data_IF_829345079547
#
_entry.id   IF_829345079547
#
_cell.length_a   1.000
_cell.length_b   1.000
_cell.length_c   1.000
_cell.angle_alpha   90.00
_cell.angle_beta   90.00
_cell.angle_gamma   90.00
#
_symmetry.space_group_name_H-M   'P 1'
#
loop_
_entity.id
_entity.type
_entity.pdbx_description
1 polymer ?
#
# COMPACT_ATOMS: atom_id res chain seq x y z
N UNK A 1 -9.98 -11.39 -13.80
CA UNK A 1 -11.29 -10.87 -13.25
C UNK A 1 -11.75 -12.92 -12.93
N UNK A 2 -13.11 -12.78 -12.27
CA UNK A 2 -13.52 -14.07 -12.28
C UNK A 2 -14.89 -13.88 -12.99
N UNK A 3 -15.66 -14.71 -14.11
CA UNK A 3 -17.33 -13.91 -14.72
C UNK A 3 -17.63 -15.61 -14.30
N UNK A 4 -18.95 -15.61 -13.65
CA UNK A 4 -19.87 -17.06 -13.25
C UNK A 4 -20.79 -16.59 -14.33
N UNK A 5 -21.35 -17.48 -15.28
CA UNK A 5 -21.97 -17.77 -16.12
C UNK A 5 -22.73 -18.78 -16.10
N UNK A 6 -24.78 -18.50 -15.77
CA UNK A 6 -25.71 -19.43 -15.44
C UNK A 6 -26.41 -19.89 -16.32
N UNK A 7 -25.81 -20.76 -17.33
CA UNK A 7 -26.41 -20.76 -18.43
C UNK A 7 -27.76 -21.63 -18.80
N UNK A 8 -28.27 -22.25 -17.94
CA UNK A 8 -29.79 -23.06 -17.52
C UNK A 8 -31.35 -21.33 -17.65
N UNK A 9 -30.45 -20.43 -17.04
CA UNK A 9 -31.54 -19.53 -16.64
C UNK A 9 -31.26 -18.62 -17.93
N UNK A 10 -30.41 -19.03 -19.24
CA UNK A 10 -29.66 -17.70 -20.48
C UNK A 10 -31.23 -17.83 -20.80
N UNK A 11 -32.08 -17.14 -21.55
CA UNK A 11 -32.85 -16.87 -22.87
C UNK A 11 -32.41 -16.56 -23.68
N UNK A 12 -30.72 -16.49 -23.91
CA UNK A 12 -30.32 -15.76 -25.27
C UNK A 12 -30.39 -14.56 -25.79
N UNK A 13 -30.91 -13.35 -25.13
CA UNK A 13 -31.30 -12.17 -25.79
C UNK A 13 -30.46 -11.53 -26.11
N UNK A 14 -29.26 -11.76 -25.64
CA UNK A 14 -27.71 -10.88 -26.47
C UNK A 14 -27.14 -9.92 -25.82
N UNK A 15 -28.26 -9.01 -25.25
CA UNK A 15 -27.88 -7.86 -24.02
C UNK A 15 -26.05 -7.80 -23.66
N UNK A 16 -25.83 -9.13 -22.88
CA UNK A 16 -24.82 -8.88 -22.69
C UNK A 16 -23.33 -8.76 -23.41
N UNK A 17 -24.20 -9.14 -24.98
CA UNK A 17 -23.02 -8.92 -25.96
C UNK A 17 -23.21 -8.14 -26.79
N UNK A 18 -23.56 -6.85 -26.66
CA UNK A 18 -24.22 -5.49 -27.40
C UNK A 18 -23.64 -4.33 -25.84
N UNK A 19 -24.07 -4.68 -24.41
CA UNK A 19 -23.17 -4.16 -23.98
C UNK A 19 -22.06 -4.04 -23.04
N UNK A 20 -21.28 -4.90 -23.72
CA UNK A 20 -19.72 -5.20 -23.14
C UNK A 20 -18.47 -4.19 -24.01
N UNK A 21 -17.81 -3.46 -23.42
CA UNK A 21 -17.25 -2.54 -24.19
C UNK A 21 -15.86 -3.39 -24.46
N UNK A 22 -15.85 -4.50 -23.77
CA UNK A 22 -14.09 -5.17 -24.28
C UNK A 22 -14.57 -6.63 -24.92
N UNK A 23 -15.64 -6.85 -25.71
CA UNK A 23 -15.78 -7.88 -25.87
C UNK A 23 -16.15 -9.53 -25.41
N UNK A 24 -16.18 -9.54 -23.89
CA UNK A 24 -15.78 -10.53 -23.31
C UNK A 24 -16.93 -11.74 -23.42
N UNK A 25 -18.20 -11.53 -24.20
CA UNK A 25 -18.96 -12.60 -24.53
C UNK A 25 -19.46 -12.82 -25.87
N UNK A 26 -19.76 -14.20 -26.41
CA UNK A 26 -20.36 -14.28 -27.61
C UNK A 26 -21.85 -15.16 -27.36
N UNK A 27 -22.68 -15.26 -28.26
CA UNK A 27 -24.21 -16.19 -28.47
C UNK A 27 -23.38 -17.37 -28.81
N UNK A 28 -24.12 -18.54 -28.56
CA UNK A 28 -23.84 -19.69 -29.05
C UNK A 28 -24.98 -20.30 -28.59
N UNK A 29 -25.36 -21.03 -29.83
CA UNK A 29 -26.66 -21.21 -30.42
C UNK A 29 -26.49 -22.72 -30.84
N UNK A 30 -27.60 -23.90 -30.30
CA UNK A 30 -27.13 -25.75 -30.61
C UNK A 30 -28.66 -25.72 -31.03
N UNK A 31 -29.27 -25.09 -31.41
CA UNK A 31 -30.33 -25.18 -32.22
C UNK A 31 -31.57 -25.32 -31.31
N UNK A 32 -31.34 -26.02 -29.96
CA UNK A 32 -32.71 -26.18 -28.84
C UNK A 32 -32.71 -25.01 -27.95
N UNK A 33 -31.47 -24.44 -27.84
CA UNK A 33 -31.02 -23.37 -27.08
C UNK A 33 -29.89 -22.32 -27.03
N UNK A 34 -30.19 -21.33 -26.64
CA UNK A 34 -29.20 -19.68 -27.59
C UNK A 34 -29.31 -19.67 -25.70
N UNK A 35 -27.44 -19.12 -25.96
CA UNK A 35 -26.83 -19.17 -24.85
C UNK A 35 -25.38 -18.31 -24.94
N UNK A 36 -25.34 -17.55 -23.67
CA UNK A 36 -23.92 -16.70 -23.63
C UNK A 36 -22.81 -17.98 -23.14
N UNK A 37 -22.17 -17.78 -23.74
CA UNK A 37 -20.44 -17.71 -23.60
C UNK A 37 -19.33 -17.01 -23.20
N UNK A 38 -18.85 -16.93 -22.37
CA UNK A 38 -17.40 -15.75 -21.78
C UNK A 38 -16.34 -16.81 -22.79
N UNK A 39 -15.88 -15.59 -23.74
CA UNK A 39 -14.66 -15.65 -24.98
C UNK A 39 -13.25 -15.49 -24.06
N UNK A 40 -13.15 -14.35 -23.43
CA UNK A 40 -12.15 -14.21 -22.47
C UNK A 40 -12.88 -13.54 -21.44
N UNK A 41 -12.28 -13.70 -20.23
CA UNK A 41 -12.70 -13.57 -19.27
C UNK A 41 -11.40 -12.58 -18.49
N UNK A 42 -9.98 -12.41 -19.08
CA UNK A 42 -8.92 -11.93 -18.78
C UNK A 42 -9.22 -10.07 -19.31
N UNK A 43 -9.86 -9.81 -20.47
CA UNK A 43 -10.30 -8.86 -21.07
C UNK A 43 -11.39 -8.00 -20.50
N UNK A 44 -12.21 -8.65 -19.09
CA UNK A 44 -13.24 -7.89 -17.82
C UNK A 44 -12.63 -7.37 -17.65
N UNK A 45 -13.37 -5.84 -17.46
CA UNK A 45 -12.81 -4.58 -16.94
C UNK A 45 -13.46 -4.80 -15.25
N UNK A 46 -14.77 -5.30 -15.31
CA UNK A 46 -15.46 -5.61 -14.59
C UNK A 46 -16.05 -4.25 -14.33
N UNK A 47 -16.56 -4.07 -15.18
CA UNK A 47 -17.65 -2.43 -15.58
C UNK A 47 -19.11 -3.09 -14.73
N UNK A 48 -19.81 -4.15 -14.70
CA UNK A 48 -20.92 -5.44 -14.60
C UNK A 48 -22.11 -4.20 -15.20
N UNK A 49 -21.51 -3.84 -16.46
CA UNK A 49 -22.53 -3.68 -17.48
C UNK A 49 -23.90 -4.92 -18.01
N UNK A 50 -23.32 -5.65 -18.24
CA UNK A 50 -23.99 -7.51 -18.57
C UNK A 50 -24.57 -7.78 -17.22
N UNK A 51 -24.09 -7.47 -16.00
CA UNK A 51 -24.64 -7.88 -14.72
C UNK A 51 -26.84 -7.15 -14.86
N UNK A 52 -25.96 -5.69 -15.12
CA UNK A 52 -27.09 -4.95 -14.60
C UNK A 52 -28.25 -5.03 -15.50
N UNK A 53 -27.92 -5.29 -17.06
CA UNK A 53 -28.73 -5.08 -18.16
C UNK A 53 -29.00 -7.06 -18.68
N UNK A 54 -28.90 -7.89 -17.89
CA UNK A 54 -29.26 -8.89 -17.81
C UNK A 54 -30.80 -9.11 -16.85
N UNK A 55 -31.89 -9.18 -17.67
CA UNK A 55 -33.46 -9.43 -17.14
C UNK A 55 -33.36 -10.61 -16.21
N UNK A 56 -32.87 -11.58 -16.27
CA UNK A 56 -32.43 -13.11 -15.83
C UNK A 56 -31.65 -13.10 -14.61
N UNK A 57 -30.56 -12.14 -14.59
CA UNK A 57 -29.10 -11.89 -13.97
C UNK A 57 -28.26 -13.23 -14.00
N UNK A 58 -28.04 -13.68 -15.28
CA UNK A 58 -27.29 -15.07 -15.87
C UNK A 58 -25.91 -14.59 -15.30
N UNK A 59 -25.41 -13.57 -15.43
CA UNK A 59 -23.82 -13.32 -15.24
C UNK A 59 -23.65 -12.75 -14.25
N UNK A 60 -22.34 -13.11 -13.39
CA UNK A 60 -22.01 -12.53 -12.44
C UNK A 60 -20.41 -12.31 -12.51
N UNK A 61 -20.14 -10.96 -11.62
CA UNK A 61 -18.48 -11.12 -11.94
C UNK A 61 -18.13 -10.86 -10.46
N UNK A 62 -16.91 -11.39 -10.40
CA UNK A 62 -16.34 -11.02 -8.92
C UNK A 62 -15.15 -10.65 -9.24
N UNK A 63 -14.48 -9.96 -8.31
CA UNK A 63 -12.95 -9.96 -8.09
C UNK A 63 -12.44 -10.89 -7.75
N UNK A 64 -11.18 -11.40 -8.75
CA UNK A 64 -10.10 -12.35 -8.02
C UNK A 64 -9.80 -12.46 -6.84
N UNK A 65 -9.08 -13.28 -6.05
CA UNK A 65 -8.03 -12.77 -4.99
C UNK A 65 -6.80 -12.67 -5.99
N UNK A 66 -6.27 -13.14 -6.49
CA UNK A 66 -5.49 -12.93 -7.74
C UNK A 66 -5.46 -11.45 -7.96
N UNK A 67 -6.45 -10.57 -8.52
CA UNK A 67 -6.61 -9.46 -8.31
C UNK A 67 -5.82 -8.58 -7.68
N UNK A 68 -6.72 -8.60 -6.43
CA UNK A 68 -5.75 -7.86 -4.94
C UNK A 68 -4.40 -8.23 -4.54
N UNK A 69 -3.71 -9.07 -4.85
CA UNK A 69 -2.53 -9.39 -4.77
C UNK A 69 -1.58 -8.87 -5.85
N UNK A 70 -1.96 -9.30 -7.27
CA UNK A 70 -1.11 -8.73 -7.64
C UNK A 70 -0.95 -7.07 -7.92
N UNK A 71 -1.76 -6.44 -7.41
CA UNK A 71 -2.19 -4.48 -7.52
C UNK A 71 -1.41 -4.63 -6.06
N UNK A 72 -1.31 -5.40 -5.06
CA UNK A 72 -0.66 -4.86 -3.69
C UNK A 72 0.73 -5.01 -3.79
N UNK A 73 1.10 -5.87 -4.85
CA UNK A 73 2.28 -6.27 -5.14
C UNK A 73 3.45 -5.06 -6.10
N UNK A 74 2.34 -5.01 -7.02
CA UNK A 74 2.76 -3.95 -7.88
C UNK A 74 3.02 -2.27 -7.19
N UNK A 75 2.55 -1.96 -6.49
CA UNK A 75 2.36 -0.75 -5.43
C UNK A 75 3.32 -1.14 -4.39
N UNK A 76 3.61 -2.06 -3.92
CA UNK A 76 4.85 -2.64 -2.97
C UNK A 76 6.25 -2.24 -3.81
N UNK A 77 6.18 -2.64 -5.03
CA UNK A 77 7.41 -2.63 -6.05
C UNK A 77 7.81 -1.31 -6.27
N UNK A 78 6.84 -0.38 -6.74
CA UNK A 78 6.79 0.80 -7.04
C UNK A 78 7.27 1.79 -6.25
N UNK A 79 6.77 1.66 -4.72
CA UNK A 79 7.55 1.86 -3.70
C UNK A 79 9.07 1.75 -3.04
N UNK A 80 9.03 0.60 -3.43
CA UNK A 80 10.42 0.04 -3.22
C UNK A 80 11.15 0.74 -4.14
N UNK A 81 11.15 0.59 -4.87
CA UNK A 81 12.19 1.14 -6.19
C UNK A 81 12.04 2.82 -6.03
N UNK A 82 11.48 3.48 -5.64
CA UNK A 82 11.10 4.75 -5.54
C UNK A 82 12.09 5.25 -4.16
N UNK A 83 12.14 4.63 -3.28
CA UNK A 83 12.51 4.80 -2.10
C UNK A 83 14.22 4.65 -2.50
N UNK A 84 14.41 3.36 -2.92
CA UNK A 84 15.91 3.07 -3.43
C UNK A 84 16.22 4.36 -3.85
N UNK A 85 15.93 4.15 -4.94
CA UNK A 85 16.08 5.67 -6.08
C UNK A 85 16.50 6.49 -5.39
N UNK A 86 15.47 7.53 -4.48
CA UNK A 86 15.68 8.57 -3.88
C UNK A 86 17.17 8.30 -3.13
N UNK A 87 17.24 7.31 -2.51
CA UNK A 87 18.21 6.94 -1.55
C UNK A 87 19.38 7.35 -2.14
N UNK A 88 19.77 6.34 -3.33
CA UNK A 88 20.70 6.53 -4.29
C UNK A 88 21.11 7.95 -4.78
N UNK A 89 20.15 8.58 -4.87
CA UNK A 89 20.44 10.10 -5.49
C UNK A 89 20.92 10.56 -4.32
N UNK A 90 20.37 10.79 -3.04
CA UNK A 90 21.08 11.18 -1.84
C UNK A 90 22.01 10.99 -1.68
N UNK A 91 22.71 9.43 -1.92
CA UNK A 91 24.31 9.49 -1.53
C UNK A 91 24.79 9.73 -2.65
N UNK A 92 24.77 9.71 -3.82
CA UNK A 92 25.43 10.19 -5.16
C UNK A 92 25.84 11.76 -4.89
N UNK A 93 24.36 12.73 -4.52
CA UNK A 93 25.27 14.18 -4.37
C UNK A 93 25.80 14.27 -3.44
N UNK A 94 25.64 13.64 -1.78
CA UNK A 94 26.49 14.10 -0.73
C UNK A 94 28.42 13.87 -0.99
N UNK A 95 28.42 12.25 -1.83
CA UNK A 95 29.64 11.74 -2.89
C UNK A 95 30.01 12.74 -3.20
N UNK A 96 29.30 13.60 -4.28
CA UNK A 96 29.77 14.74 -5.35
C UNK A 96 30.41 16.04 -4.28
N UNK A 97 29.63 15.95 -3.52
CA UNK A 97 29.86 17.26 -2.38
C UNK A 97 30.93 17.00 -1.51
N UNK A 98 31.30 15.96 -1.01
CA UNK A 98 32.42 15.58 -0.32
C UNK A 98 33.80 15.62 -1.25
N UNK A 99 33.68 14.93 -2.70
CA UNK A 99 35.05 15.07 -3.44
C UNK A 99 35.20 16.52 -4.00
N UNK A 100 34.01 17.28 -4.10
CA UNK A 100 34.02 18.67 -4.65
C UNK A 100 34.75 19.65 -3.43
N UNK A 101 34.12 19.21 -1.98
CA UNK A 101 35.02 19.97 -1.02
C UNK A 101 36.56 19.98 -1.20
N UNK A 102 37.13 18.14 -0.85
CA UNK A 102 38.17 18.33 -1.01
C UNK A 102 39.08 18.80 -2.29
N UNK A 103 38.51 18.87 -3.35
CA UNK A 103 39.49 19.62 -4.33
C UNK A 103 39.47 21.19 -4.18
N UNK A 104 37.99 22.07 -3.55
CA UNK A 104 37.87 23.46 -3.39
C UNK A 104 38.53 24.17 -2.37
N UNK A 105 38.16 23.56 -1.45
CA UNK A 105 38.71 23.75 0.04
C UNK A 105 40.16 24.49 0.01
N UNK A 106 40.57 23.78 -0.42
CA UNK A 106 42.63 24.38 -0.02
C UNK A 106 43.07 25.01 -0.42
N UNK A 107 41.96 25.33 -1.87
CA UNK A 107 42.78 26.23 -2.34
C UNK A 107 42.29 27.76 -2.38
N UNK A 108 40.96 28.25 -1.56
CA UNK A 108 40.56 29.11 -1.41
C UNK A 108 41.17 28.80 0.06
N UNK A 109 40.86 28.46 1.32
CA UNK A 109 41.64 28.70 2.52
C UNK A 109 43.06 28.17 3.31
N UNK A 110 44.21 27.76 2.29
CA UNK A 110 45.10 27.80 2.67
C UNK A 110 45.38 26.44 3.87
N UNK A 111 44.13 25.42 3.95
CA UNK A 111 44.16 24.82 4.79
C UNK A 111 44.81 22.97 4.33
N UNK A 112 45.49 22.58 4.97
CA UNK A 112 46.03 21.52 4.39
C UNK A 112 45.01 19.97 4.36
N UNK A 113 45.14 19.41 3.12
CA UNK A 113 43.89 18.15 3.35
C UNK A 113 44.26 17.56 4.98
N UNK A 114 42.88 17.40 5.43
CA UNK A 114 42.39 16.50 6.39
C UNK A 114 42.56 15.02 6.30
N UNK A 115 43.76 14.23 6.16
CA UNK A 115 43.30 12.76 5.67
C UNK A 115 42.53 12.13 6.83
N UNK A 116 41.77 10.95 6.54
CA UNK A 116 41.01 9.85 7.44
C UNK A 116 41.88 9.77 8.72
N UNK A 117 42.86 9.67 8.81
CA UNK A 117 43.67 9.69 10.09
C UNK A 117 43.45 11.19 11.13
N UNK A 118 43.27 11.87 10.64
CA UNK A 118 43.25 13.23 10.85
C UNK A 118 41.69 13.33 11.64
N UNK A 119 41.30 13.28 10.67
CA UNK A 119 39.31 12.79 11.17
C UNK A 119 39.36 12.10 12.45
N UNK A 120 39.44 10.54 12.17
CA UNK A 120 39.47 9.98 13.23
C UNK A 120 40.05 10.58 14.66
N UNK A 121 41.14 11.15 14.02
CA UNK A 121 42.22 11.66 15.71
C UNK A 121 41.37 12.68 15.95
N UNK A 122 40.49 13.73 15.23
CA UNK A 122 39.82 14.71 15.89
C UNK A 122 38.41 13.94 16.46
N UNK A 123 37.72 13.10 15.77
CA UNK A 123 36.66 12.54 16.51
C UNK A 123 36.50 11.88 17.48
N UNK A 124 37.46 11.50 17.87
CA UNK A 124 38.44 10.84 18.89
C UNK A 124 38.42 11.66 20.37
N UNK A 125 39.06 12.77 19.97
CA UNK A 125 39.93 13.81 20.64
C UNK A 125 38.29 14.22 21.06
N UNK A 126 37.12 14.81 20.69
CA UNK A 126 35.91 15.51 20.66
C UNK A 126 34.94 14.27 21.38
N UNK A 127 34.89 13.01 21.28
CA UNK A 127 34.77 12.26 22.01
C UNK A 127 35.10 12.18 23.42
N UNK A 128 36.09 12.18 23.36
CA UNK A 128 37.11 12.05 24.88
C UNK A 128 36.84 13.10 25.56
N UNK A 129 37.12 14.55 25.11
CA UNK A 129 36.61 15.59 25.88
C UNK A 129 35.26 16.05 26.39
N UNK A 130 34.00 14.97 25.43
CA UNK A 130 32.64 15.60 25.99
C UNK A 130 32.05 14.05 27.00
N UNK A 131 32.75 13.38 27.42
CA UNK A 131 32.93 11.61 28.21
C UNK A 131 31.64 11.18 27.85
N UNK A 132 31.20 11.01 26.72
CA UNK A 132 29.81 10.49 26.51
C UNK A 132 29.99 8.99 26.31
N UNK A 133 30.87 7.82 26.66
CA UNK A 133 30.58 6.62 26.12
C UNK A 133 29.46 5.84 26.33
N UNK A 134 28.13 6.37 25.17
CA UNK A 134 26.84 5.57 24.58
C UNK A 134 25.86 5.54 25.31
N UNK A 135 25.02 6.11 24.75
CA UNK A 135 23.84 6.69 25.76
C UNK A 135 23.00 5.02 25.39
N UNK A 136 22.00 4.55 25.96
CA UNK A 136 21.15 3.16 25.62
C UNK A 136 20.16 3.95 24.50
N UNK A 137 20.42 3.05 23.09
CA UNK A 137 19.57 4.04 22.00
C UNK A 137 18.14 3.59 22.23
N UNK A 138 17.62 3.58 23.19
CA UNK A 138 16.05 3.31 22.88
C UNK A 138 15.58 3.83 24.39
N UNK A 139 14.39 4.73 24.68
CA UNK A 139 13.71 4.73 25.69
C UNK A 139 12.27 3.39 25.28
N UNK A 140 12.47 2.64 26.29
CA UNK A 140 11.60 1.80 26.00
C UNK A 140 9.90 2.35 26.79
N UNK A 141 9.45 2.75 25.79
CA UNK A 141 8.32 3.08 26.15
C UNK A 141 7.44 2.36 26.98
N UNK A 142 7.40 2.18 28.10
CA UNK A 142 6.22 1.15 29.03
C UNK A 142 5.05 1.13 28.47
N UNK A 143 4.75 -0.11 28.11
CA UNK A 143 3.72 0.13 27.62
C UNK A 143 2.53 -0.11 28.39
N UNK A 144 2.22 0.76 29.37
CA UNK A 144 1.44 0.76 30.49
C UNK A 144 -0.03 0.65 30.52
N UNK A 145 -0.47 1.26 28.89
CA UNK A 145 -1.69 1.19 29.49
C UNK A 145 -2.84 -0.71 28.84
N UNK A 146 -1.76 -1.44 28.57
CA UNK A 146 -2.33 -3.25 28.69
C UNK A 146 -2.69 -4.00 29.55
N UNK A 147 -1.61 -3.31 30.48
CA UNK A 147 -1.59 -4.43 32.29
C UNK A 147 -3.36 -3.90 32.83
N UNK A 148 -3.51 -2.46 32.79
CA UNK A 148 -4.90 -2.61 33.30
C UNK A 148 -6.19 -2.82 32.63
N UNK A 149 -5.74 -3.44 30.60
CA UNK A 149 -6.91 -4.15 30.72
C UNK A 149 -7.08 -5.68 30.81
N UNK A 150 -6.03 -5.71 31.46
CA UNK A 150 -5.89 -7.45 31.88
C UNK A 150 -6.60 -7.80 33.30
N UNK A 151 -6.19 -6.80 34.11
CA UNK A 151 -7.16 -6.84 35.50
C UNK A 151 -8.54 -6.95 35.42
N UNK A 152 -9.51 -5.81 34.14
CA UNK A 152 -10.65 -5.51 34.54
C UNK A 152 -11.47 -6.82 34.37
N UNK A 153 -12.49 -7.14 34.93
CA UNK A 153 -13.80 -8.31 34.47
C UNK A 153 -14.20 -7.64 33.06
N UNK A 154 -14.58 -8.61 32.67
CA UNK A 154 -15.21 -9.29 30.75
C UNK A 154 -16.33 -7.73 30.75
N UNK A 155 -17.18 -7.85 31.73
CA UNK A 155 -18.21 -6.84 32.09
C UNK A 155 -17.93 -5.27 32.09
N UNK A 156 -16.86 -5.10 32.85
CA UNK A 156 -15.86 -3.78 33.00
C UNK A 156 -15.59 -3.62 31.30
N UNK A 157 -14.41 -4.09 30.81
CA UNK A 157 -13.59 -4.24 29.92
C UNK A 157 -14.61 -3.79 28.58
N UNK A 158 -15.73 -4.51 28.50
CA UNK A 158 -16.88 -4.03 27.54
C UNK A 158 -17.17 -2.77 27.57
N UNK A 159 -17.62 -2.51 28.88
CA UNK A 159 -18.42 -1.24 29.39
C UNK A 159 -17.48 0.11 28.85
N UNK A 160 -15.90 -0.16 29.01
CA UNK A 160 -14.56 0.63 28.95
C UNK A 160 -14.45 0.72 27.20
N UNK A 161 -14.77 -0.47 26.13
CA UNK A 161 -14.65 -0.23 25.49
C UNK A 161 -15.95 -0.03 24.41
N UNK A 162 -16.85 -0.01 24.82
CA UNK A 162 -18.38 1.00 24.54
C UNK A 162 -18.17 2.51 24.88
N UNK A 163 -17.57 2.64 25.84
CA UNK A 163 -17.34 4.22 25.95
C UNK A 163 -16.32 5.03 25.34
N UNK A 164 -15.25 4.17 24.65
CA UNK A 164 -14.76 4.70 23.47
C UNK A 164 -15.03 4.69 22.06
N UNK A 165 -15.53 3.47 22.09
CA UNK A 165 -16.53 3.51 21.27
C UNK A 165 -17.53 4.64 20.48
N UNK A 166 -18.23 4.97 21.64
CA UNK A 166 -19.04 6.33 21.76
C UNK A 166 -18.16 7.58 21.42
N UNK A 167 -17.35 8.01 22.14
CA UNK A 167 -16.32 9.20 22.22
C UNK A 167 -15.85 9.00 20.46
N UNK A 168 -15.51 8.03 19.38
CA UNK A 168 -14.85 8.57 18.64
C UNK A 168 -16.09 8.42 17.29
N UNK A 169 -17.43 7.94 17.97
CA UNK A 169 -19.25 8.18 17.12
C UNK A 169 -19.16 10.05 16.89
N UNK A 170 -19.25 9.86 18.80
CA UNK A 170 -19.25 11.22 17.95
C UNK A 170 -18.20 12.33 17.47
N UNK A 171 -16.80 12.16 17.53
CA UNK A 171 -15.74 12.84 17.00
C UNK A 171 -15.54 12.66 15.59
N UNK A 172 -16.33 11.92 15.12
CA UNK A 172 -16.23 11.81 13.67
C UNK A 172 -17.51 12.56 13.17
N UNK A 173 -19.08 12.46 13.42
CA UNK A 173 -19.84 13.48 13.62
C UNK A 173 -19.31 15.30 13.24
N UNK A 174 -19.35 15.14 14.55
CA UNK A 174 -18.85 16.51 14.63
C UNK A 174 -17.98 17.18 13.53
N UNK A 175 -16.78 15.85 12.83
CA UNK A 175 -15.59 16.25 11.94
C UNK A 175 -16.84 16.10 10.77
N UNK A 176 -17.36 15.76 10.51
CA UNK A 176 -18.21 15.34 9.27
C UNK A 176 -19.59 16.22 8.98
N UNK A 177 -19.76 17.68 9.63
CA UNK A 177 -20.23 18.72 9.53
C UNK A 177 -19.58 19.77 8.72
N UNK A 178 -20.23 19.90 7.40
CA UNK A 178 -19.39 20.94 6.12
C UNK A 178 -19.34 22.14 7.19
#
# INVERSE_FOLDING_TARGET
MKIDTFTYNCIGCGKCVTCCPCGCFTLVDNGSCRFVNVVDADLCIGCKLCEQHCPNKVIRIDKTKKDKIMNMWKLRAKFTLHMAGGIGMIALVVGIVMWLWNWLVPSITGWSNINYWQALGLTLLFRFLNGNILPPMFPTKKRGSFEKMKKMSVEERSAFIRRQLSKLSHENIDNEKP
#
